data_IF_320663943688
#
_entry.id   IF_320663943688
#
_cell.length_a   1.000
_cell.length_b   1.000
_cell.length_c   1.000
_cell.angle_alpha   90.00
_cell.angle_beta   90.00
_cell.angle_gamma   90.00
#
_symmetry.space_group_name_H-M   'P 1'
#
loop_
_entity.id
_entity.type
_entity.pdbx_description
1 polymer ?
#
# COMPACT_ATOMS: atom_id res chain seq x y z
N UNK A 1 19.41 20.07 -43.55
CA UNK A 1 18.30 20.70 -43.41
C UNK A 1 18.74 20.52 -41.63
N UNK A 2 18.78 20.96 -40.92
CA UNK A 2 19.04 21.20 -39.19
C UNK A 2 17.58 21.49 -38.52
N UNK A 3 16.97 20.10 -38.54
CA UNK A 3 15.75 20.12 -37.27
C UNK A 3 15.76 21.10 -36.29
N UNK A 4 14.89 21.72 -36.27
CA UNK A 4 14.79 22.96 -35.06
C UNK A 4 14.48 22.14 -33.74
N UNK A 5 15.61 22.64 -32.96
CA UNK A 5 15.37 21.81 -31.68
C UNK A 5 14.11 22.64 -30.58
N UNK A 6 13.18 21.42 -30.46
CA UNK A 6 11.83 21.64 -29.82
C UNK A 6 12.11 22.76 -28.77
N UNK A 7 11.74 23.95 -28.64
CA UNK A 7 11.78 24.93 -27.65
C UNK A 7 10.79 23.86 -25.98
N UNK A 8 11.19 24.02 -25.94
CA UNK A 8 10.86 22.63 -24.23
C UNK A 8 9.26 23.92 -23.60
N UNK A 9 8.42 22.75 -23.62
CA UNK A 9 7.35 23.03 -23.12
C UNK A 9 7.85 24.13 -21.37
N UNK A 10 6.76 24.86 -21.35
CA UNK A 10 6.74 25.72 -20.50
C UNK A 10 6.72 25.13 -19.04
N UNK A 11 7.31 25.02 -18.31
CA UNK A 11 6.93 24.09 -16.99
C UNK A 11 5.44 24.04 -16.41
N UNK A 12 4.89 23.61 -16.18
CA UNK A 12 3.30 23.73 -15.99
C UNK A 12 3.06 24.47 -14.07
N UNK A 13 2.72 25.65 -14.06
CA UNK A 13 2.02 26.01 -13.25
C UNK A 13 1.74 25.43 -12.13
N UNK A 14 2.76 26.10 -11.06
CA UNK A 14 2.69 25.27 -10.15
C UNK A 14 1.11 24.83 -9.30
N UNK A 15 0.79 23.72 -8.69
CA UNK A 15 -0.81 23.30 -8.32
C UNK A 15 -1.27 24.54 -7.61
N UNK A 16 -2.67 24.95 -6.97
CA UNK A 16 -2.58 26.07 -6.28
C UNK A 16 -2.84 25.57 -4.99
N UNK A 17 -2.32 26.31 -4.09
CA UNK A 17 -2.51 25.77 -2.38
C UNK A 17 -4.08 25.76 -2.37
N UNK A 18 -4.38 24.82 -1.64
CA UNK A 18 -5.64 24.96 -0.91
C UNK A 18 -5.63 25.17 0.52
N UNK A 19 -7.03 25.69 0.32
CA UNK A 19 -7.45 26.66 1.85
C UNK A 19 -8.10 26.00 3.16
N UNK A 20 -7.74 25.92 3.94
CA UNK A 20 -8.79 25.19 4.79
C UNK A 20 -10.14 25.88 5.25
N UNK A 21 -11.16 24.94 5.24
CA UNK A 21 -12.10 25.39 6.16
C UNK A 21 -12.45 24.91 7.41
N UNK A 22 -13.62 25.43 7.72
CA UNK A 22 -14.21 25.20 9.22
C UNK A 22 -14.75 23.51 8.18
N UNK A 23 -14.80 22.40 9.62
CA UNK A 23 -15.21 21.37 9.76
C UNK A 23 -16.94 21.54 9.41
N UNK A 24 -17.76 21.14 8.92
CA UNK A 24 -19.12 21.05 8.34
C UNK A 24 -20.13 20.69 10.39
N UNK A 25 -20.72 21.62 10.61
CA UNK A 25 -21.27 21.18 12.40
C UNK A 25 -21.81 19.65 12.05
N UNK A 26 -22.53 19.15 10.85
CA UNK A 26 -23.30 18.14 11.19
C UNK A 26 -22.32 16.73 10.75
N UNK A 27 -20.89 17.23 10.58
CA UNK A 27 -20.18 16.03 10.12
C UNK A 27 -20.37 14.48 10.41
N UNK A 28 -20.33 14.18 11.96
CA UNK A 28 -20.89 12.91 12.65
C UNK A 28 -22.20 12.08 11.73
N UNK A 29 -23.32 12.88 11.06
CA UNK A 29 -24.23 13.10 10.28
C UNK A 29 -24.41 12.38 9.24
N UNK A 30 -23.32 13.02 8.32
CA UNK A 30 -22.37 12.54 7.38
C UNK A 30 -22.70 11.40 6.56
N UNK A 31 -22.87 11.26 5.50
CA UNK A 31 -21.98 9.69 4.92
C UNK A 31 -21.09 10.06 4.34
N UNK A 32 -20.00 8.95 4.00
CA UNK A 32 -18.58 8.64 3.88
C UNK A 32 -18.26 9.56 2.39
N UNK A 33 -19.40 9.87 1.20
CA UNK A 33 -19.34 10.48 0.22
C UNK A 33 -19.58 11.80 0.03
N UNK A 34 -20.19 12.44 0.87
CA UNK A 34 -20.23 13.76 1.22
C UNK A 34 -18.73 14.00 2.49
N UNK A 35 -18.63 13.16 3.26
CA UNK A 35 -16.95 13.31 3.98
C UNK A 35 -15.70 13.32 2.98
N UNK A 36 -15.68 12.47 1.58
CA UNK A 36 -14.77 12.12 1.24
C UNK A 36 -14.49 13.88 0.32
N UNK A 37 -15.89 14.35 -0.35
CA UNK A 37 -15.91 15.71 -0.68
C UNK A 37 -15.35 16.66 -0.30
N UNK A 38 -15.98 16.66 0.80
CA UNK A 38 -15.52 17.65 2.14
C UNK A 38 -13.51 17.71 1.94
N UNK A 39 -13.37 16.75 2.41
CA UNK A 39 -11.77 16.16 2.34
C UNK A 39 -11.12 16.64 1.31
N UNK A 40 -11.72 16.27 0.04
CA UNK A 40 -11.04 16.74 -1.48
C UNK A 40 -10.68 18.53 -1.43
N UNK A 41 -11.20 19.03 -0.21
CA UNK A 41 -11.16 20.71 -0.72
C UNK A 41 -10.19 21.09 1.22
N UNK A 42 -9.64 19.79 1.39
CA UNK A 42 -8.86 20.72 2.99
C UNK A 42 -7.15 20.09 2.32
N UNK A 43 -6.70 20.79 2.92
CA UNK A 43 -5.46 21.13 2.52
C UNK A 43 -4.51 19.57 3.74
N UNK A 44 -3.55 18.86 3.13
CA UNK A 44 -2.53 18.41 4.11
C UNK A 44 -1.90 19.01 5.09
N UNK A 45 -1.58 19.35 5.67
CA UNK A 45 -0.88 20.51 6.80
C UNK A 45 0.91 20.26 6.65
N UNK A 46 1.19 19.91 6.36
CA UNK A 46 2.11 19.93 5.47
C UNK A 46 2.49 19.72 4.48
N UNK A 47 1.58 19.68 3.17
CA UNK A 47 1.97 20.30 1.95
C UNK A 47 0.21 21.06 1.57
N UNK A 48 -0.20 22.13 1.40
CA UNK A 48 -1.02 22.60 0.79
C UNK A 48 -1.59 22.65 -0.16
N UNK A 49 -0.57 21.43 -1.15
CA UNK A 49 -1.30 21.63 -2.55
C UNK A 49 -1.94 20.34 -2.84
N UNK A 50 -1.29 19.52 -1.37
CA UNK A 50 -2.43 17.99 -1.63
C UNK A 50 -3.58 17.97 -1.15
N UNK A 51 -4.30 17.31 -1.08
CA UNK A 51 -5.91 17.50 -0.35
C UNK A 51 -5.95 16.40 0.41
N UNK A 52 -6.80 16.27 1.74
CA UNK A 52 -6.71 15.33 2.74
C UNK A 52 -7.35 14.21 1.74
N UNK A 53 -8.53 14.37 1.26
CA UNK A 53 -9.04 13.50 0.39
C UNK A 53 -8.41 12.42 -0.48
N UNK A 54 -7.47 13.18 -1.37
CA UNK A 54 -6.44 12.96 -1.78
C UNK A 54 -5.80 11.65 -1.25
N UNK A 55 -5.05 11.95 0.06
CA UNK A 55 -4.42 10.62 0.97
C UNK A 55 -5.12 9.34 1.33
N UNK A 56 -6.84 10.01 1.91
CA UNK A 56 -7.34 9.08 2.13
C UNK A 56 -8.07 7.78 0.86
N UNK A 57 -8.10 8.42 -0.47
CA UNK A 57 -8.13 7.70 -1.51
C UNK A 57 -7.12 6.66 -1.58
N UNK A 58 -5.70 7.36 -1.57
CA UNK A 58 -4.57 6.55 -1.55
C UNK A 58 -4.44 5.15 -0.52
N UNK A 59 -4.96 5.94 0.68
CA UNK A 59 -5.00 4.48 1.65
C UNK A 59 -5.64 3.76 1.81
N UNK A 60 -6.88 3.86 1.00
CA UNK A 60 -7.56 2.88 0.25
C UNK A 60 -7.13 1.86 -0.52
N UNK A 61 -6.55 2.35 -1.66
CA UNK A 61 -5.93 2.09 -2.68
C UNK A 61 -4.53 1.05 -1.91
N UNK A 62 -4.14 1.78 -0.72
CA UNK A 62 -2.87 0.97 -0.79
C UNK A 62 -3.26 -0.09 0.20
N UNK A 63 -4.46 -0.11 0.93
CA UNK A 63 -4.98 -1.17 1.95
C UNK A 63 -5.96 -2.72 0.66
N UNK A 64 -5.89 -2.08 -0.54
CA UNK A 64 -6.67 -3.61 -1.18
C UNK A 64 -5.43 -3.69 -2.01
N UNK A 65 -4.35 -2.89 -1.96
CA UNK A 65 -3.01 -3.68 -2.67
C UNK A 65 -1.93 -4.52 -1.67
N UNK A 66 -1.97 -4.06 -0.27
CA UNK A 66 -1.80 -5.06 1.13
C UNK A 66 -2.47 -6.55 1.29
N UNK A 67 -3.67 -5.84 1.00
CA UNK A 67 -4.68 -7.20 0.73
C UNK A 67 -4.50 -8.02 0.26
N UNK A 68 -4.50 -7.76 -1.03
CA UNK A 68 -4.34 -8.38 -2.56
C UNK A 68 -2.91 -9.47 -2.44
N UNK A 69 -1.63 -8.81 -1.88
CA UNK A 69 -0.39 -9.47 -1.50
C UNK A 69 -0.82 -10.56 -0.21
N UNK A 70 -1.63 -9.88 0.52
CA UNK A 70 -1.84 -11.57 1.77
C UNK A 70 -2.49 -12.34 1.36
N UNK A 71 -3.40 -11.98 0.40
CA UNK A 71 -4.19 -13.55 -0.41
C UNK A 71 -3.07 -14.28 -1.10
N UNK A 72 -2.45 -13.59 -1.88
CA UNK A 72 -1.54 -14.47 -3.23
C UNK A 72 -0.51 -14.78 -1.75
N UNK A 73 -0.08 -14.65 -0.95
CA UNK A 73 1.10 -15.45 -0.06
C UNK A 73 -0.05 -16.07 0.52
N UNK A 74 -1.58 -16.44 1.24
CA UNK A 74 -2.21 -17.50 1.84
C UNK A 74 -2.19 -18.50 0.28
N UNK A 75 -2.79 -18.17 -0.57
CA UNK A 75 -2.57 -18.89 -1.77
C UNK A 75 -1.43 -20.01 -2.40
N UNK A 76 -0.39 -19.14 -2.18
CA UNK A 76 1.28 -20.17 -2.28
C UNK A 76 1.68 -20.79 -0.75
N UNK A 77 1.16 -20.11 0.56
CA UNK A 77 1.21 -20.90 1.36
C UNK A 77 0.84 -22.24 1.18
N UNK A 78 -0.38 -22.01 0.86
CA UNK A 78 -1.62 -23.40 1.06
C UNK A 78 -1.07 -24.49 -0.13
N UNK A 79 -0.61 -24.25 -1.16
CA UNK A 79 0.44 -25.08 -2.23
C UNK A 79 1.19 -25.89 -1.71
N UNK A 80 2.25 -25.12 -0.89
CA UNK A 80 3.18 -25.90 -0.29
C UNK A 80 2.78 -26.42 1.30
N UNK A 81 1.81 -26.32 1.73
CA UNK A 81 1.44 -26.76 3.59
C UNK A 81 2.06 -28.07 3.56
N UNK A 82 1.57 -29.29 2.50
CA UNK A 82 2.07 -30.33 2.61
C UNK A 82 3.95 -30.73 2.58
N UNK A 83 4.41 -30.01 2.38
CA UNK A 83 6.13 -29.66 2.06
C UNK A 83 6.39 -29.71 3.21
N UNK A 84 6.15 -29.36 4.51
CA UNK A 84 6.44 -29.01 5.61
C UNK A 84 8.32 -28.69 6.21
N UNK A 85 8.96 -29.66 5.72
CA UNK A 85 10.30 -30.01 5.56
C UNK A 85 11.18 -29.34 4.92
N UNK A 86 10.44 -28.72 3.87
CA UNK A 86 10.76 -28.48 2.42
C UNK A 86 11.51 -26.84 2.70
N UNK A 87 12.73 -26.34 1.97
CA UNK A 87 13.13 -24.52 1.78
C UNK A 87 11.91 -23.78 1.19
N UNK A 88 11.23 -24.57 0.51
CA UNK A 88 9.95 -23.44 -0.13
C UNK A 88 9.22 -23.06 1.04
N UNK A 89 8.43 -23.94 2.05
CA UNK A 89 8.11 -24.28 2.91
C UNK A 89 8.64 -22.58 3.92
N UNK A 90 9.70 -22.95 4.09
CA UNK A 90 10.41 -22.08 5.08
C UNK A 90 10.63 -20.76 4.40
N UNK A 91 10.88 -20.60 3.33
CA UNK A 91 10.54 -19.44 2.44
C UNK A 91 9.16 -18.68 2.40
N UNK A 92 8.22 -19.50 2.09
CA UNK A 92 6.89 -18.94 2.58
C UNK A 92 6.54 -18.37 3.79
N UNK A 93 6.60 -19.03 4.73
CA UNK A 93 6.58 -19.13 5.96
C UNK A 93 7.48 -17.41 6.43
N UNK A 94 8.50 -17.78 6.17
CA UNK A 94 9.51 -16.01 6.22
C UNK A 94 8.71 -14.70 5.55
N UNK A 95 8.60 -15.06 4.13
CA UNK A 95 7.45 -13.95 3.19
C UNK A 95 6.08 -13.65 4.13
N UNK A 96 5.60 -14.66 4.64
CA UNK A 96 4.55 -14.05 5.60
C UNK A 96 4.73 -13.41 7.11
N UNK A 97 5.73 -13.72 7.69
CA UNK A 97 5.81 -13.27 9.17
C UNK A 97 6.41 -11.85 8.43
N UNK A 98 7.20 -11.79 7.13
CA UNK A 98 7.92 -10.30 6.72
C UNK A 98 6.63 -9.54 6.72
N UNK A 99 5.61 -9.81 5.51
CA UNK A 99 4.59 -9.48 5.56
C UNK A 99 4.04 -8.48 6.16
N UNK A 100 3.08 -9.76 7.33
CA UNK A 100 2.69 -9.03 8.85
C UNK A 100 3.75 -8.13 9.52
N UNK A 101 4.57 -8.13 10.07
CA UNK A 101 5.59 -7.01 10.83
C UNK A 101 5.77 -5.52 9.42
N UNK A 102 5.59 -6.04 8.73
CA UNK A 102 6.04 -4.55 7.67
C UNK A 102 4.54 -4.10 7.02
N UNK A 103 4.40 -4.67 5.51
CA UNK A 103 3.39 -4.09 4.76
C UNK A 103 2.17 -4.25 5.12
N UNK A 104 1.51 -5.55 5.87
CA UNK A 104 0.17 -5.64 7.00
C UNK A 104 0.12 -4.66 7.87
N UNK A 105 1.00 -5.02 9.09
CA UNK A 105 1.26 -3.70 9.81
C UNK A 105 1.18 -2.20 9.75
N UNK A 106 1.79 -1.80 8.44
CA UNK A 106 1.82 -0.57 7.73
C UNK A 106 -0.17 -0.19 7.44
N UNK A 107 -0.38 -1.18 6.62
CA UNK A 107 -1.62 -0.90 6.19
C UNK A 107 -2.81 -0.90 7.02
N UNK A 108 -2.56 -1.71 8.23
CA UNK A 108 -3.29 -1.24 9.47
C UNK A 108 -3.83 0.06 9.94
N UNK A 109 -2.05 0.32 10.21
CA UNK A 109 -2.07 1.92 10.49
C UNK A 109 -2.62 2.83 9.46
N UNK A 110 -2.26 2.60 8.23
CA UNK A 110 -3.01 3.39 7.21
C UNK A 110 -4.40 3.46 7.15
N UNK A 111 -5.15 2.52 7.28
CA UNK A 111 -6.25 2.12 7.57
C UNK A 111 -7.25 2.75 8.69
N UNK A 112 -6.55 2.86 9.72
CA UNK A 112 -6.53 3.87 10.97
C UNK A 112 -6.54 5.10 10.78
N UNK A 113 -5.39 5.43 10.10
CA UNK A 113 -5.32 6.93 9.72
C UNK A 113 -6.86 7.48 8.95
N UNK A 114 -6.85 6.24 7.93
CA UNK A 114 -8.44 6.79 7.43
C UNK A 114 -9.80 6.69 8.32
N UNK A 115 -9.69 5.86 9.22
CA UNK A 115 -10.84 5.89 9.54
C UNK A 115 -10.90 7.44 10.53
N UNK A 116 -9.87 7.75 11.03
CA UNK A 116 -9.76 9.08 11.82
C UNK A 116 -10.50 10.68 10.78
N UNK A 117 -9.56 10.36 9.76
CA UNK A 117 -10.15 11.28 8.89
C UNK A 117 -11.60 11.35 8.84
N UNK A 118 -12.41 10.16 8.49
CA UNK A 118 -13.60 9.79 8.60
C UNK A 118 -14.60 10.02 9.67
N UNK A 119 -13.92 10.02 10.81
CA UNK A 119 -14.57 10.32 11.85
C UNK A 119 -14.23 11.45 12.40
N UNK A 120 -13.06 12.56 12.28
CA UNK A 120 -12.81 13.63 13.00
C UNK A 120 -12.35 14.70 11.51
N UNK A 121 -12.57 14.27 10.40
CA UNK A 121 -11.66 15.56 9.54
C UNK A 121 -10.54 15.86 9.57
N UNK A 122 -9.76 15.04 9.96
CA UNK A 122 -8.35 15.27 9.79
C UNK A 122 -7.37 14.32 9.92
N UNK A 123 -6.16 14.66 10.31
CA UNK A 123 -5.25 12.95 11.04
C UNK A 123 -4.67 14.04 12.62
N UNK A 124 -4.54 12.45 13.05
CA UNK A 124 -3.72 12.62 14.30
C UNK A 124 -2.40 12.97 14.15
N UNK A 125 -1.70 13.53 15.24
CA UNK A 125 -0.43 13.36 15.05
C UNK A 125 0.90 12.58 15.15
N UNK A 126 0.24 11.54 14.92
CA UNK A 126 0.95 9.94 14.52
C UNK A 126 0.50 9.37 13.11
N UNK A 127 -0.33 10.01 12.16
CA UNK A 127 -0.44 9.69 11.05
C UNK A 127 0.10 9.81 10.11
N UNK A 128 0.40 8.71 9.03
CA UNK A 128 1.13 8.73 7.90
C UNK A 128 0.33 8.64 6.63
N UNK A 129 0.51 10.08 6.31
CA UNK A 129 -0.36 10.73 5.29
C UNK A 129 0.54 9.83 3.92
N UNK A 130 -0.53 9.00 2.92
CA UNK A 130 0.50 8.79 1.89
C UNK A 130 0.27 9.82 0.93
N UNK A 131 1.22 10.15 0.50
CA UNK A 131 1.70 11.27 -0.48
C UNK A 131 1.21 10.78 -1.91
N UNK A 132 0.75 11.56 -2.95
CA UNK A 132 0.72 11.15 -4.11
C UNK A 132 2.28 10.68 -5.01
N UNK A 133 2.08 9.43 -5.43
CA UNK A 133 3.00 8.49 -6.17
C UNK A 133 2.55 8.00 -7.20
N UNK A 134 3.39 8.34 -8.37
CA UNK A 134 3.22 7.69 -9.65
C UNK A 134 4.00 6.26 -9.51
N UNK A 135 2.58 5.23 -9.83
CA UNK A 135 2.93 3.72 -9.50
C UNK A 135 2.92 3.04 -10.94
N UNK A 136 4.16 2.79 -11.64
CA UNK A 136 4.07 1.84 -13.14
C UNK A 136 3.70 0.77 -12.25
N UNK A 137 2.86 -0.10 -13.51
CA UNK A 137 2.86 -2.03 -13.34
C UNK A 137 1.95 -2.03 -14.37
N UNK A 138 2.00 -3.55 -14.84
CA UNK A 138 1.20 -4.14 -15.48
C UNK A 138 0.66 -5.27 -15.04
N UNK A 139 1.17 -5.77 -13.90
CA UNK A 139 0.34 -6.56 -13.22
C UNK A 139 0.24 -6.30 -11.71
N UNK A 140 -0.32 -7.28 -11.40
CA UNK A 140 -0.40 -7.45 -9.28
C UNK A 140 0.76 -6.80 -8.90
N UNK A 141 1.53 -8.21 -9.08
CA UNK A 141 2.86 -8.42 -8.01
C UNK A 141 3.75 -7.30 -8.33
N UNK A 142 3.94 -6.74 -9.65
CA UNK A 142 4.67 -5.96 -10.27
C UNK A 142 4.67 -4.45 -9.69
N UNK A 143 2.85 -4.12 -9.63
CA UNK A 143 2.59 -3.00 -9.14
C UNK A 143 2.71 -3.16 -7.66
N UNK A 144 2.64 -4.42 -6.84
CA UNK A 144 2.67 -4.35 -4.97
C UNK A 144 3.92 -4.07 -5.33
N UNK A 145 4.73 -4.68 -6.24
CA UNK A 145 6.42 -4.57 -5.71
C UNK A 145 7.03 -3.38 -6.31
N UNK A 146 6.43 -2.89 -6.61
CA UNK A 146 6.96 -1.18 -7.61
C UNK A 146 6.35 0.19 -6.47
N UNK A 147 4.80 -0.43 -5.57
CA UNK A 147 4.50 0.25 -4.25
C UNK A 147 5.54 0.46 -3.35
N UNK A 148 5.89 -1.00 -3.03
CA UNK A 148 6.54 -1.07 -1.92
C UNK A 148 7.64 -0.75 -1.75
N UNK A 149 8.55 -0.66 -3.52
CA UNK A 149 10.21 0.15 -3.76
C UNK A 149 9.39 1.46 -3.27
N UNK A 150 8.38 1.91 -3.91
CA UNK A 150 8.53 3.66 -3.53
C UNK A 150 8.21 3.67 -2.31
N UNK A 151 7.57 2.76 -1.18
CA UNK A 151 7.30 3.33 -0.10
C UNK A 151 9.05 3.05 0.32
N UNK A 152 9.73 1.94 0.49
CA UNK A 152 10.93 2.00 1.05
C UNK A 152 11.84 3.55 0.83
N UNK A 153 11.41 4.27 -0.39
CA UNK A 153 12.37 5.33 -1.08
C UNK A 153 11.98 6.37 0.07
N UNK A 154 10.40 6.20 0.41
CA UNK A 154 10.01 7.47 1.03
C UNK A 154 10.92 8.05 2.36
N UNK A 155 11.49 8.91 2.41
CA UNK A 155 11.69 9.58 3.60
C UNK A 155 11.51 9.53 4.94
N UNK A 156 10.18 9.53 4.96
CA UNK A 156 9.10 9.65 5.97
C UNK A 156 9.09 8.15 6.92
N UNK A 157 9.40 7.53 5.83
CA UNK A 157 9.02 6.12 6.32
C UNK A 157 10.28 5.23 6.58
N UNK A 158 11.67 5.99 6.43
CA UNK A 158 12.64 5.67 6.60
C UNK A 158 13.60 6.14 8.01
N UNK A 159 12.62 6.94 8.62
CA UNK A 159 12.67 7.22 9.65
C UNK A 159 12.40 6.59 10.70
N UNK A 160 13.35 5.94 12.02
CA UNK A 160 13.42 5.31 12.80
C UNK A 160 12.12 5.54 13.85
N UNK A 161 10.76 4.30 14.45
CA UNK A 161 10.47 4.12 14.95
C UNK A 161 10.23 3.74 16.10
N UNK A 162 9.59 4.40 17.70
CA UNK A 162 9.84 4.01 18.81
C UNK A 162 8.72 2.57 18.67
N UNK A 163 7.57 2.84 18.01
CA UNK A 163 6.75 1.99 17.78
C UNK A 163 7.05 0.70 17.75
N UNK A 164 8.09 0.79 16.91
CA UNK A 164 8.73 -0.73 16.00
C UNK A 164 9.96 -0.99 16.29
N UNK A 165 9.86 -0.70 17.56
CA UNK A 165 11.44 -0.98 18.53
C UNK A 165 12.69 -0.40 18.06
N UNK A 166 12.82 0.92 17.20
CA UNK A 166 13.67 1.58 16.86
C UNK A 166 13.70 1.21 15.26
N UNK A 167 13.26 0.00 14.40
CA UNK A 167 13.13 0.13 13.32
C UNK A 167 12.46 1.11 12.21
N UNK A 168 12.54 1.17 10.74
CA UNK A 168 11.78 1.83 10.13
C UNK A 168 10.77 1.01 9.66
N UNK A 169 9.53 2.10 8.98
CA UNK A 169 8.68 1.09 7.86
C UNK A 169 9.64 0.72 6.89
N UNK A 170 10.20 1.24 5.86
CA UNK A 170 10.84 1.08 4.87
C UNK A 170 12.34 0.07 5.30
N UNK A 171 12.78 -0.23 6.37
CA UNK A 171 13.34 -1.42 6.89
C UNK A 171 12.57 -2.70 6.45
N UNK A 172 11.10 -2.72 7.19
CA UNK A 172 10.44 -4.16 7.41
C UNK A 172 9.86 -4.21 5.97
N UNK A 173 9.65 -3.20 4.74
CA UNK A 173 9.28 -3.32 3.41
C UNK A 173 10.45 -4.11 2.59
N UNK A 174 11.82 -3.58 3.13
CA UNK A 174 12.89 -4.23 2.45
C UNK A 174 12.51 -5.77 2.92
N UNK A 175 12.58 -6.29 4.29
CA UNK A 175 12.72 -7.52 4.62
C UNK A 175 11.41 -7.99 3.94
N UNK A 176 10.61 -7.71 3.53
CA UNK A 176 9.21 -8.43 2.66
C UNK A 176 9.85 -8.68 1.95
N UNK A 177 10.44 -7.10 0.87
CA UNK A 177 11.52 -7.87 -0.43
C UNK A 177 12.03 -8.87 -0.83
N UNK A 178 12.99 -8.83 0.41
CA UNK A 178 14.14 -10.02 0.03
C UNK A 178 13.52 -11.57 0.59
N UNK A 179 12.70 -11.82 1.18
CA UNK A 179 11.95 -12.58 1.65
C UNK A 179 11.45 -13.29 0.36
N UNK A 180 10.62 -12.61 -0.02
CA UNK A 180 9.52 -12.72 -1.15
C UNK A 180 10.64 -13.44 -2.38
N UNK A 181 11.56 -12.84 -2.39
CA UNK A 181 12.92 -13.11 -3.49
C UNK A 181 13.39 -13.63 -4.00
N UNK A 182 13.85 -14.26 -2.31
CA UNK A 182 13.79 -15.74 -1.57
C UNK A 182 12.89 -17.25 -1.92
N UNK A 183 12.06 -16.65 -1.89
CA UNK A 183 11.02 -17.53 -2.28
C UNK A 183 10.18 -17.72 -3.92
N UNK A 184 10.75 -16.86 -4.59
CA UNK A 184 10.34 -16.63 -6.05
C UNK A 184 11.54 -17.55 -6.74
N UNK A 185 12.97 -17.57 -6.10
CA UNK A 185 13.83 -17.94 -6.21
C UNK A 185 13.87 -19.54 -6.53
N UNK A 186 13.72 -19.67 -5.16
CA UNK A 186 13.40 -20.83 -5.26
C UNK A 186 12.05 -21.94 -5.89
N UNK A 187 11.22 -21.20 -5.94
CA UNK A 187 10.11 -21.50 -6.12
C UNK A 187 9.89 -21.78 -7.85
N UNK A 188 11.20 -20.83 -8.71
CA UNK A 188 11.40 -20.67 -9.66
C UNK A 188 12.21 -22.09 -10.19
N UNK A 189 12.94 -22.55 -9.30
CA UNK A 189 14.07 -23.66 -9.42
C UNK A 189 13.24 -25.04 -9.18
N UNK A 190 11.98 -25.22 -8.50
CA UNK A 190 11.62 -26.16 -7.69
C UNK A 190 10.35 -26.46 -9.27
N UNK A 191 9.75 -24.73 -9.91
CA UNK A 191 9.42 -25.50 -11.23
C UNK A 191 9.97 -26.26 -12.12
N UNK A 192 11.19 -26.06 -12.05
CA UNK A 192 11.90 -26.61 -13.63
C UNK A 192 12.43 -27.69 -12.89
N UNK A 193 11.88 -27.78 -11.86
CA UNK A 193 12.15 -29.76 -11.67
C UNK A 193 10.57 -29.91 -11.74
N UNK A 194 9.70 -29.49 -12.29
CA UNK A 194 8.36 -30.40 -12.33
C UNK A 194 7.44 -30.20 -11.64
N UNK A 195 7.98 -29.86 -9.95
CA UNK A 195 7.32 -29.94 -8.92
C UNK A 195 6.35 -29.19 -8.54
N UNK A 196 6.31 -28.28 -9.65
CA UNK A 196 4.76 -27.13 -9.29
C UNK A 196 3.77 -26.73 -10.28
N UNK A 197 2.92 -26.56 -10.49
CA UNK A 197 1.98 -25.91 -11.25
C UNK A 197 2.22 -24.51 -11.56
N UNK A 198 1.54 -23.44 -12.45
CA UNK A 198 1.36 -21.71 -12.66
C UNK A 198 0.31 -21.55 -11.45
N UNK A 199 0.75 -20.81 -10.76
CA UNK A 199 0.03 -19.89 -9.35
C UNK A 199 -0.54 -18.90 -10.47
N UNK A 200 -1.83 -18.88 -10.88
CA UNK A 200 -2.61 -17.88 -11.36
C UNK A 200 -2.65 -17.51 -10.16
N UNK A 201 -1.39 -16.19 -9.72
CA UNK A 201 -1.95 -15.16 -9.26
C UNK A 201 -3.04 -13.80 -9.28
N UNK A 202 -3.99 -14.07 -10.15
CA UNK A 202 -5.42 -13.20 -10.68
C UNK A 202 -6.34 -13.55 -9.33
N UNK A 203 -5.92 -12.14 -8.47
CA UNK A 203 -6.90 -12.48 -7.46
C UNK A 203 -9.03 -12.16 -7.95
N UNK A 204 -9.36 -12.98 -8.08
CA UNK A 204 -10.75 -12.85 -8.12
C UNK A 204 -11.54 -10.96 -7.36
N UNK A 205 -11.58 -10.19 -8.30
CA UNK A 205 -11.95 -8.87 -7.56
C UNK A 205 -11.11 -7.69 -7.40
N UNK A 206 -9.76 -8.43 -8.45
CA UNK A 206 -8.94 -7.18 -8.33
C UNK A 206 -9.15 -6.04 -9.61
N UNK A 207 -9.68 -7.07 -10.25
CA UNK A 207 -9.53 -6.03 -12.13
C UNK A 207 -10.28 -5.34 -12.16
N UNK A 208 -11.22 -5.18 -11.23
CA UNK A 208 -12.40 -3.82 -11.14
C UNK A 208 -12.39 -3.75 -9.62
N UNK A 209 -12.03 -2.64 -8.89
CA UNK A 209 -11.99 -1.77 -8.13
C UNK A 209 -13.46 -1.33 -7.64
N UNK A 210 -14.02 -1.80 -7.18
CA UNK A 210 -15.53 -1.58 -6.52
C UNK A 210 -14.82 -1.21 -4.77
N UNK A 211 -14.85 0.14 -5.27
CA UNK A 211 -13.73 0.41 -3.83
C UNK A 211 -14.59 0.49 -2.62
N UNK A 212 -15.81 0.19 -2.62
CA UNK A 212 -16.82 0.93 -1.36
C UNK A 212 -17.33 0.06 -0.11
N UNK A 213 -17.64 -1.29 -0.79
CA UNK A 213 -18.58 -1.98 -0.13
C UNK A 213 -17.88 -3.21 1.04
N UNK A 214 -16.80 -4.09 0.32
CA UNK A 214 -16.37 -5.26 0.50
C UNK A 214 -15.02 -5.63 0.96
N UNK A 215 -14.11 -5.01 0.90
CA UNK A 215 -12.91 -5.40 1.79
C UNK A 215 -12.93 -4.25 2.58
N UNK A 216 -11.81 -5.39 4.17
CA UNK A 216 -11.80 -4.66 5.38
C UNK A 216 -10.95 -3.60 5.21
N UNK A 217 -11.18 -2.59 6.11
CA UNK A 217 -9.95 -1.66 5.81
C UNK A 217 -8.81 -2.05 7.07
N UNK A 218 -8.92 -3.27 7.42
CA UNK A 218 -8.00 -3.80 8.14
C UNK A 218 -7.86 -4.98 7.83
N UNK A 219 -6.34 -5.47 7.57
CA UNK A 219 -6.13 -7.12 7.60
C UNK A 219 -6.03 -7.75 8.66
N UNK A 220 -6.54 -9.11 8.99
CA UNK A 220 -6.51 -9.79 9.81
C UNK A 220 -5.33 -10.45 10.48
N UNK A 221 -4.21 -9.81 11.41
CA UNK A 221 -3.08 -10.48 11.02
C UNK A 221 -2.92 -11.10 11.90
N UNK A 222 -4.05 -11.81 13.21
CA UNK A 222 -4.43 -12.43 14.27
C UNK A 222 -4.71 -13.61 14.17
N UNK A 223 -5.40 -13.55 12.83
CA UNK A 223 -5.95 -15.33 12.07
C UNK A 223 -5.11 -16.36 12.08
N UNK A 224 -4.07 -16.59 12.25
CA UNK A 224 -2.67 -17.16 12.31
C UNK A 224 -1.85 -17.25 13.05
#
# INVERSE_FOLDING_TARGET
MSEPTPTPAPAPDPAPALEATARPENWKAMDVAAKVAWLNTQPLPSDPTVSLGSCYDRGTRFNVYAYGVFQAIQLLESQVKERKDSTIWQYVQNMMAAFKQGVGSYSNAVAEDCRELLEEGKYSDRAQPLHPMTIPGTTIWDTAHNVITILTKTPSLNQPRPGLGGTSWASLFQAFIDAAQKFWEEWKKQKREEQFHDVDLTIPGFTELEYEERLPLTIPLDEF
#
